data_IF_464997466765
#
_entry.id   IF_464997466765
#
_cell.length_a   1.000
_cell.length_b   1.000
_cell.length_c   1.000
_cell.angle_alpha   90.00
_cell.angle_beta   90.00
_cell.angle_gamma   90.00
#
_symmetry.space_group_name_H-M   'P 1'
#
loop_
_entity.id
_entity.type
_entity.pdbx_description
1 polymer ?
#
# COMPACT_ATOMS: atom_id res chain seq x y z
N UNK A 1 19.71 -10.28 3.28
CA UNK A 1 19.26 -10.37 4.78
C UNK A 1 18.52 -11.63 4.74
N UNK A 2 18.57 -12.70 5.39
CA UNK A 2 17.67 -13.71 5.82
C UNK A 2 16.56 -13.15 6.58
N UNK A 3 15.51 -13.86 5.58
CA UNK A 3 14.34 -13.32 6.46
C UNK A 3 13.44 -14.51 7.50
N UNK A 4 14.63 -15.45 7.61
CA UNK A 4 14.76 -16.27 8.72
C UNK A 4 14.42 -15.21 10.42
N UNK A 5 15.61 -14.55 9.81
CA UNK A 5 16.15 -13.41 11.03
C UNK A 5 14.90 -12.60 11.39
N UNK A 6 14.04 -12.06 10.62
CA UNK A 6 12.98 -11.29 10.62
C UNK A 6 11.56 -12.28 11.28
N UNK A 7 11.43 -13.24 10.70
CA UNK A 7 10.35 -14.67 11.48
C UNK A 7 10.81 -14.69 13.00
N UNK A 8 12.13 -14.88 12.85
CA UNK A 8 12.32 -15.11 14.14
C UNK A 8 12.55 -13.86 15.17
N UNK A 9 12.50 -12.93 15.11
CA UNK A 9 12.41 -12.04 15.82
C UNK A 9 13.84 -11.14 16.44
N UNK A 10 14.53 -11.33 15.98
CA UNK A 10 15.97 -11.41 16.25
C UNK A 10 16.22 -9.63 16.25
N UNK A 11 16.24 -8.95 16.70
CA UNK A 11 16.18 -7.44 17.43
C UNK A 11 17.62 -6.87 16.27
N UNK A 12 18.56 -7.25 16.31
CA UNK A 12 19.60 -6.83 15.02
C UNK A 12 19.28 -6.56 13.54
N UNK A 13 18.57 -7.46 13.25
CA UNK A 13 18.23 -7.69 11.79
C UNK A 13 16.90 -6.84 11.80
N UNK A 14 15.92 -6.67 12.79
CA UNK A 14 14.60 -5.71 12.87
C UNK A 14 14.85 -4.66 12.71
N UNK A 15 15.92 -3.82 13.53
CA UNK A 15 16.36 -2.57 13.75
C UNK A 15 17.14 -2.38 12.30
N UNK A 16 18.20 -2.78 11.71
CA UNK A 16 18.43 -2.21 10.86
C UNK A 16 17.16 -2.68 9.53
N UNK A 17 16.35 -2.68 9.15
CA UNK A 17 14.75 -2.90 8.61
C UNK A 17 14.36 -1.93 8.60
N UNK A 18 14.04 -1.68 10.48
CA UNK A 18 13.15 -0.54 10.49
C UNK A 18 13.85 0.68 10.46
N UNK A 19 14.97 1.02 10.43
CA UNK A 19 15.77 1.69 9.93
C UNK A 19 15.48 2.03 8.58
N UNK A 20 16.03 1.51 7.72
CA UNK A 20 15.73 1.65 6.64
C UNK A 20 14.72 2.34 6.46
N UNK A 21 13.13 1.45 6.59
CA UNK A 21 11.80 1.82 6.37
C UNK A 21 11.79 3.38 6.50
N UNK A 22 12.39 3.42 7.95
CA UNK A 22 11.88 4.97 8.28
C UNK A 22 12.89 6.15 7.13
N UNK A 23 13.91 5.95 6.87
CA UNK A 23 14.30 6.68 5.97
C UNK A 23 13.73 6.48 4.98
N UNK A 24 13.46 5.67 4.11
CA UNK A 24 12.57 5.86 2.74
C UNK A 24 12.02 6.19 2.95
N UNK A 25 10.69 6.04 4.01
CA UNK A 25 9.45 7.24 4.43
C UNK A 25 9.83 9.11 4.09
N UNK A 26 10.83 9.28 5.14
CA UNK A 26 11.17 10.23 5.75
C UNK A 26 11.90 11.38 4.14
N UNK A 27 12.27 10.23 3.19
CA UNK A 27 12.97 10.66 2.05
C UNK A 27 11.97 11.15 0.75
N UNK A 28 10.99 10.04 0.68
CA UNK A 28 9.65 10.53 0.03
C UNK A 28 9.44 11.69 0.59
N UNK A 29 8.98 12.05 1.59
CA UNK A 29 8.50 13.40 2.36
C UNK A 29 9.04 14.11 1.86
N UNK A 30 10.15 14.25 1.98
CA UNK A 30 11.37 15.13 1.61
C UNK A 30 11.01 15.73 0.22
N UNK A 31 10.92 15.21 -0.69
CA UNK A 31 10.86 14.85 -2.06
C UNK A 31 9.05 15.30 -2.12
N UNK A 32 8.58 15.40 -1.40
CA UNK A 32 7.19 15.55 -1.64
C UNK A 32 7.20 17.27 -1.42
N UNK A 33 7.94 17.49 -0.01
CA UNK A 33 7.92 19.11 0.60
C UNK A 33 8.99 20.05 -0.37
N UNK A 34 9.83 19.68 -1.00
CA UNK A 34 10.73 20.33 -2.17
C UNK A 34 9.89 20.58 -3.39
N UNK A 35 8.57 19.50 -3.95
CA UNK A 35 7.98 20.00 -4.93
C UNK A 35 6.60 21.22 -4.30
N UNK A 36 6.26 20.69 -3.10
CA UNK A 36 5.09 21.51 -3.22
C UNK A 36 5.53 22.97 -2.14
N UNK A 37 7.01 23.22 -2.18
CA UNK A 37 7.49 24.34 -1.85
C UNK A 37 7.92 25.16 -2.83
N UNK A 38 8.11 24.55 -4.00
CA UNK A 38 8.56 25.12 -5.18
C UNK A 38 7.68 25.14 -6.28
N UNK A 39 6.62 24.80 -6.49
CA UNK A 39 5.83 24.60 -7.73
C UNK A 39 4.71 25.62 -7.61
N UNK A 40 4.80 26.23 -6.59
CA UNK A 40 3.71 28.04 -6.80
C UNK A 40 4.98 29.09 -7.43
N UNK A 41 6.33 28.74 -7.42
CA UNK A 41 7.39 29.63 -8.32
C UNK A 41 7.00 29.33 -9.93
N UNK A 42 6.33 27.98 -10.49
CA UNK A 42 6.28 27.73 -11.68
C UNK A 42 5.35 28.77 -12.60
N UNK A 43 5.82 29.52 -13.45
CA UNK A 43 5.26 30.37 -14.64
C UNK A 43 4.19 29.40 -14.96
N UNK A 44 3.54 29.20 -15.41
CA UNK A 44 2.45 28.47 -15.78
C UNK A 44 2.13 29.19 -17.30
N UNK A 45 1.76 28.87 -18.54
CA UNK A 45 1.16 29.43 -20.22
C UNK A 45 0.13 29.08 -20.27
N UNK A 46 -0.55 28.02 -19.96
CA UNK A 46 -2.06 27.52 -20.29
C UNK A 46 -2.65 26.98 -19.36
N UNK A 47 -4.09 26.60 -19.25
CA UNK A 47 -5.17 25.85 -18.52
C UNK A 47 -4.75 24.48 -18.59
N UNK A 48 -3.95 23.69 -19.42
CA UNK A 48 -3.10 22.39 -19.45
C UNK A 48 -2.72 22.25 -18.16
N UNK A 49 -1.19 23.27 -18.37
CA UNK A 49 -0.71 23.19 -17.48
C UNK A 49 -0.55 23.48 -15.88
N UNK A 50 -1.94 24.60 -15.70
CA UNK A 50 -2.45 24.65 -14.18
C UNK A 50 -3.24 22.86 -13.90
N UNK A 51 -3.56 22.72 -14.77
CA UNK A 51 -4.42 21.25 -14.43
C UNK A 51 -3.09 20.17 -13.73
N UNK A 52 -2.29 20.15 -15.07
CA UNK A 52 -0.80 19.28 -14.58
C UNK A 52 -0.20 19.68 -13.17
N UNK A 53 -0.47 21.07 -12.68
CA UNK A 53 0.17 21.63 -11.58
C UNK A 53 -0.59 21.28 -10.02
N UNK A 54 -2.36 21.07 -10.47
CA UNK A 54 -2.66 20.52 -9.29
C UNK A 54 -3.08 19.34 -9.25
N UNK A 55 -2.15 17.85 -10.39
CA UNK A 55 -2.59 16.90 -10.59
C UNK A 55 -1.21 16.94 -9.65
N UNK A 56 -0.10 17.12 -9.85
CA UNK A 56 1.15 17.05 -8.65
C UNK A 56 0.92 17.23 -7.46
N UNK A 57 0.24 18.35 -7.46
CA UNK A 57 0.02 18.60 -5.83
C UNK A 57 -0.68 18.04 -4.93
N UNK A 58 -1.67 17.55 -5.70
CA UNK A 58 -2.69 16.23 -4.88
C UNK A 58 -1.98 15.01 -5.03
N UNK A 59 -0.98 14.92 -6.04
CA UNK A 59 -0.31 13.50 -5.37
C UNK A 59 1.17 13.82 -4.93
N UNK A 60 1.39 14.87 -4.86
CA UNK A 60 2.34 15.11 -3.26
C UNK A 60 1.82 14.91 -2.35
N UNK A 61 0.91 15.52 -1.70
CA UNK A 61 -0.26 15.36 -0.58
C UNK A 61 -0.61 14.05 -0.46
N UNK A 62 -0.78 13.29 -1.24
CA UNK A 62 -1.79 11.81 -1.08
C UNK A 62 -0.25 10.71 -0.76
N UNK A 63 0.39 10.94 -1.49
CA UNK A 63 2.00 10.25 -1.07
C UNK A 63 2.97 10.56 0.48
N UNK A 64 2.50 11.72 0.52
CA UNK A 64 3.20 12.25 2.09
C UNK A 64 2.32 11.67 3.32
N UNK A 65 0.66 11.82 2.90
CA UNK A 65 -0.50 11.07 3.56
C UNK A 65 -0.21 9.64 3.95
N UNK A 66 0.19 8.54 2.70
CA UNK A 66 0.36 7.53 2.66
C UNK A 66 2.01 7.14 3.84
N UNK A 67 2.83 8.18 3.34
CA UNK A 67 3.85 7.70 4.43
C UNK A 67 3.94 8.10 5.81
N UNK A 68 3.34 9.40 6.19
CA UNK A 68 2.92 9.31 7.76
C UNK A 68 2.19 8.14 7.66
N UNK A 69 1.18 7.87 7.45
CA UNK A 69 0.19 6.76 8.18
C UNK A 69 0.87 5.76 8.04
N UNK A 70 2.32 5.04 7.20
CA UNK A 70 2.54 4.28 7.28
C UNK A 70 3.58 3.99 8.57
N UNK A 71 4.33 5.22 8.46
CA UNK A 71 5.17 5.42 9.77
C UNK A 71 4.47 5.78 10.89
N UNK A 72 3.25 5.74 11.06
CA UNK A 72 2.86 5.89 12.37
C UNK A 72 1.94 4.83 12.63
N UNK A 73 1.50 3.89 12.06
CA UNK A 73 1.06 2.37 12.26
C UNK A 73 2.16 1.56 12.47
N UNK A 74 4.08 1.83 11.98
CA UNK A 74 4.92 0.67 12.06
C UNK A 74 5.75 1.97 13.43
N UNK A 75 5.73 2.99 13.90
CA UNK A 75 6.43 3.26 14.83
C UNK A 75 5.81 3.92 15.54
N UNK A 76 4.45 4.13 15.96
CA UNK A 76 3.64 4.16 17.03
C UNK A 76 3.16 3.38 17.47
N UNK A 77 2.26 3.54 19.05
CA UNK A 77 1.85 2.75 19.57
C UNK A 77 0.58 3.13 18.97
N UNK A 78 -0.55 2.10 19.03
CA UNK A 78 -2.42 2.04 18.26
C UNK A 78 -2.52 2.74 18.79
N UNK A 79 -3.47 3.91 18.16
CA UNK A 79 -5.05 5.00 18.29
C UNK A 79 -5.32 5.03 19.70
N UNK A 80 -6.23 3.71 19.98
CA UNK A 80 -6.90 2.87 20.88
C UNK A 80 -6.41 3.16 22.28
N UNK A 81 -4.99 2.98 22.33
CA UNK A 81 -4.28 2.85 23.85
C UNK A 81 -4.08 4.26 24.33
N UNK A 82 -3.51 5.26 23.23
CA UNK A 82 -2.80 6.94 24.05
C UNK A 82 -2.87 7.67 23.09
N UNK A 83 -4.28 8.24 22.07
CA UNK A 83 -4.13 9.40 21.43
C UNK A 83 -3.27 10.51 21.64
N UNK A 84 -2.66 10.70 22.97
CA UNK A 84 -1.66 11.86 23.67
C UNK A 84 -0.07 11.00 23.52
N UNK A 85 0.10 10.18 23.09
CA UNK A 85 1.19 9.34 22.95
C UNK A 85 1.99 9.88 21.59
N UNK A 86 3.58 9.87 21.97
CA UNK A 86 4.36 9.76 21.16
C UNK A 86 4.07 9.45 19.24
N UNK A 87 3.92 10.22 18.39
CA UNK A 87 3.37 9.68 17.39
C UNK A 87 4.79 9.39 16.28
N UNK A 88 4.60 9.92 15.50
CA UNK A 88 5.83 10.64 14.55
C UNK A 88 6.30 11.83 14.19
N UNK A 89 7.50 12.25 13.86
CA UNK A 89 8.03 13.72 13.23
C UNK A 89 6.94 13.63 11.97
N UNK A 90 6.44 14.93 12.29
CA UNK A 90 6.07 15.79 11.40
C UNK A 90 6.66 16.73 10.40
N UNK A 91 6.91 16.54 9.63
CA UNK A 91 8.31 17.20 8.66
C UNK A 91 7.76 18.13 7.65
N UNK A 92 7.17 19.22 8.02
CA UNK A 92 6.50 20.21 6.91
C UNK A 92 7.10 20.61 6.09
N UNK A 93 8.59 21.14 6.47
CA UNK A 93 9.57 22.33 5.30
C UNK A 93 11.00 21.39 5.33
N UNK A 94 11.23 22.07 4.04
CA UNK A 94 12.71 22.19 3.57
C UNK A 94 13.54 22.41 5.09
N UNK A 95 14.74 21.94 4.68
CA UNK A 95 16.12 22.34 5.54
C UNK A 95 16.03 21.33 7.01
N UNK A 96 17.23 22.01 7.43
CA UNK A 96 17.38 20.76 8.79
C UNK A 96 17.22 21.50 10.09
N UNK A 97 15.54 20.43 10.29
CA UNK A 97 14.94 20.92 11.42
C UNK A 97 15.45 19.64 12.57
N UNK A 98 15.24 19.76 14.16
CA UNK A 98 15.17 19.21 14.54
C UNK A 98 13.61 18.64 15.68
N UNK A 99 12.73 18.60 14.60
CA UNK A 99 11.14 18.67 15.27
C UNK A 99 11.17 17.22 16.33
N UNK A 100 10.19 17.44 17.53
CA UNK A 100 9.76 16.52 18.36
C UNK A 100 8.29 15.90 17.79
N UNK A 101 9.00 14.42 18.10
CA UNK A 101 7.43 13.70 17.88
C UNK A 101 6.22 14.38 17.88
N UNK A 102 5.12 14.65 17.37
CA UNK A 102 3.89 14.91 17.10
C UNK A 102 3.19 14.03 18.11
N UNK A 103 2.02 14.17 18.75
CA UNK A 103 1.08 13.02 19.54
C UNK A 103 0.03 12.44 18.25
N UNK A 104 0.15 10.91 18.23
CA UNK A 104 -0.40 10.18 17.54
C UNK A 104 -1.85 10.79 17.14
N UNK A 105 -2.84 11.79 18.03
CA UNK A 105 -3.71 12.66 17.27
C UNK A 105 -3.28 13.83 16.34
N UNK A 106 -2.71 14.57 16.39
CA UNK A 106 -1.95 15.49 15.69
C UNK A 106 -1.11 14.82 13.90
N UNK A 107 -1.17 13.51 14.68
CA UNK A 107 -0.81 12.74 13.65
C UNK A 107 -1.66 12.75 12.39
N UNK A 108 -2.53 11.97 12.57
CA UNK A 108 -4.33 11.66 12.46
C UNK A 108 -4.45 12.81 11.48
N UNK A 109 -4.65 14.04 12.39
CA UNK A 109 -5.39 15.19 11.81
C UNK A 109 -4.67 15.35 10.72
N UNK A 110 -3.22 15.64 10.90
CA UNK A 110 -1.97 16.49 9.61
C UNK A 110 -2.68 15.71 8.50
N UNK A 111 -2.18 13.59 8.78
CA UNK A 111 -2.82 12.92 7.71
C UNK A 111 -4.21 13.04 6.95
N UNK A 112 -5.26 13.51 7.64
CA UNK A 112 -6.51 13.98 7.45
C UNK A 112 -6.55 14.93 6.47
N UNK A 113 -6.34 15.55 6.66
CA UNK A 113 -5.99 17.59 5.94
C UNK A 113 -5.25 17.45 4.80
N UNK A 114 -4.37 16.13 4.84
CA UNK A 114 -3.45 16.37 3.69
C UNK A 114 -4.36 15.19 2.55
N UNK A 115 -4.84 14.35 2.61
CA UNK A 115 -5.83 13.40 2.28
C UNK A 115 -7.11 14.29 1.53
N UNK A 116 -7.39 15.54 2.27
CA UNK A 116 -8.95 15.92 2.17
C UNK A 116 -8.83 16.97 0.81
N UNK A 117 -7.59 17.39 0.93
CA UNK A 117 -6.85 18.17 0.47
C UNK A 117 -6.38 17.69 -1.19
N UNK A 118 -6.07 16.53 -0.59
CA UNK A 118 -5.69 15.75 -2.04
C UNK A 118 -6.98 14.86 -2.65
N UNK A 119 -7.83 14.77 -1.97
CA UNK A 119 -9.54 14.51 -2.68
C UNK A 119 -10.04 14.70 -3.70
N UNK A 120 -9.68 15.89 -4.02
CA UNK A 120 -10.37 16.81 -5.22
C UNK A 120 -9.13 16.37 -6.82
N UNK A 121 -8.64 15.57 -7.12
CA UNK A 121 -7.97 15.02 -8.05
C UNK A 121 -8.75 14.35 -9.02
N UNK A 122 -7.92 14.57 -10.57
CA UNK A 122 -8.26 13.39 -12.01
C UNK A 122 -7.19 13.27 -11.87
N UNK A 123 -6.43 12.44 -10.85
CA UNK A 123 -5.45 11.48 -11.38
C UNK A 123 -6.00 9.92 -11.67
N UNK A 124 -5.12 9.54 -12.72
CA UNK A 124 -6.02 8.01 -13.10
C UNK A 124 -4.72 7.26 -13.03
N UNK A 125 -4.85 6.40 -11.71
CA UNK A 125 -3.62 5.12 -12.26
C UNK A 125 -3.20 4.64 -13.58
N UNK A 126 -4.32 4.64 -14.29
CA UNK A 126 -4.15 3.22 -15.42
C UNK A 126 -3.36 4.19 -16.47
N UNK A 127 -3.27 5.78 -16.39
CA UNK A 127 -2.49 6.66 -17.34
C UNK A 127 -1.23 7.14 -16.68
N UNK A 128 -1.23 7.32 -15.42
CA UNK A 128 0.26 7.73 -15.04
C UNK A 128 1.05 7.09 -13.65
N UNK A 129 -0.29 6.35 -13.31
CA UNK A 129 0.36 5.69 -12.00
C UNK A 129 0.19 6.25 -11.00
N UNK A 130 -0.29 7.40 -10.41
CA UNK A 130 -0.98 8.64 -9.86
C UNK A 130 -1.87 7.54 -8.69
N UNK A 131 -2.00 8.47 -7.55
CA UNK A 131 -3.27 8.05 -6.53
C UNK A 131 -4.69 8.78 -7.64
N UNK A 132 -5.25 7.93 -7.53
CA UNK A 132 -6.95 8.50 -7.74
C UNK A 132 -7.54 8.91 -6.52
N UNK A 133 -8.63 9.33 -6.81
CA UNK A 133 -9.71 9.85 -6.11
C UNK A 133 -10.40 8.88 -5.58
N UNK A 134 -10.00 7.63 -5.40
CA UNK A 134 -10.77 6.29 -5.08
C UNK A 134 -9.21 5.73 -3.83
N UNK A 135 -8.47 6.03 -4.35
CA UNK A 135 -7.07 5.86 -3.92
C UNK A 135 -7.03 6.89 -2.50
N UNK A 136 -7.50 7.76 -2.57
CA UNK A 136 -7.57 9.01 -1.79
C UNK A 136 -8.87 8.74 -0.69
N UNK A 137 -9.56 8.57 -1.04
CA UNK A 137 -11.18 7.76 0.32
C UNK A 137 -10.91 6.72 0.74
N UNK A 138 -10.26 5.55 -0.08
CA UNK A 138 -9.14 4.44 0.53
C UNK A 138 -8.49 4.89 1.79
N UNK A 139 -7.68 5.38 1.35
CA UNK A 139 -6.73 5.93 2.50
C UNK A 139 -7.57 6.88 3.76
N UNK A 140 -8.71 8.02 3.14
CA UNK A 140 -8.89 8.43 4.10
C UNK A 140 -10.14 7.16 4.98
N UNK A 141 -10.76 6.30 4.31
CA UNK A 141 -11.36 5.08 4.98
C UNK A 141 -10.50 4.24 6.33
N UNK A 142 -8.98 3.78 5.87
CA UNK A 142 -8.79 3.49 6.74
C UNK A 142 -7.71 4.03 7.67
N UNK A 143 -7.93 5.55 7.64
CA UNK A 143 -7.34 6.29 8.66
C UNK A 143 -8.57 6.33 9.92
N UNK A 144 -9.81 6.77 8.81
CA UNK A 144 -10.74 7.04 9.91
C UNK A 144 -11.13 5.71 11.00
N UNK A 145 -10.92 4.27 10.51
CA UNK A 145 -10.78 3.34 11.12
C UNK A 145 -9.56 3.12 12.08
N UNK A 146 -8.83 3.27 11.94
CA UNK A 146 -7.59 3.18 12.54
C UNK A 146 -7.89 4.40 14.09
N UNK A 147 -8.19 5.73 13.73
CA UNK A 147 -9.03 6.60 14.33
C UNK A 147 -9.53 6.00 15.02
N UNK A 148 -10.70 4.72 15.01
CA UNK A 148 -12.05 4.19 15.16
C UNK A 148 -13.08 5.57 15.35
N UNK A 149 -13.20 6.16 14.41
CA UNK A 149 -14.38 7.06 13.37
C UNK A 149 -15.31 6.61 12.47
N UNK A 150 -15.65 4.96 13.40
CA UNK A 150 -16.40 4.16 12.20
C UNK A 150 -17.56 5.14 11.03
N UNK A 151 -18.24 5.61 11.74
CA UNK A 151 -19.06 6.83 10.58
C UNK A 151 -18.41 6.75 9.44
N UNK A 152 -16.91 8.01 9.85
CA UNK A 152 -16.53 8.53 8.71
C UNK A 152 -16.14 7.23 7.81
N UNK A 153 -15.23 5.86 8.37
CA UNK A 153 -15.33 5.17 7.31
C UNK A 153 -15.90 5.04 6.50
N UNK A 154 -17.36 4.14 6.99
CA UNK A 154 -18.22 3.81 6.12
C UNK A 154 -18.76 4.84 5.30
N UNK A 155 -18.96 6.36 4.99
CA UNK A 155 -19.02 7.14 4.49
C UNK A 155 -17.59 7.01 3.29
N UNK A 156 -17.11 6.91 3.58
CA UNK A 156 -15.69 7.04 2.63
C UNK A 156 -15.58 5.28 1.75
N UNK A 157 -15.59 3.92 2.27
CA UNK A 157 -15.64 2.61 1.72
C UNK A 157 -17.49 3.32 0.96
N UNK A 158 -18.44 4.03 1.32
CA UNK A 158 -19.66 3.94 0.37
C UNK A 158 -19.10 4.52 -1.11
N UNK A 159 -18.86 5.91 -0.96
CA UNK A 159 -17.72 6.71 -2.41
C UNK A 159 -17.07 5.94 -3.07
N UNK A 160 -16.74 4.84 -2.43
CA UNK A 160 -15.59 3.77 -3.56
C UNK A 160 -16.55 2.73 -3.92
N UNK A 161 -17.61 2.09 -2.81
CA UNK A 161 -18.27 1.09 -3.80
C UNK A 161 -19.01 1.92 -5.03
N UNK A 162 -19.84 3.06 -4.32
CA UNK A 162 -20.54 3.80 -5.83
C UNK A 162 -19.57 3.79 -7.45
N UNK A 163 -18.35 3.55 -6.93
CA UNK A 163 -17.50 3.40 -8.69
C UNK A 163 -17.31 2.08 -9.17
N UNK A 164 -17.63 1.00 -8.39
CA UNK A 164 -17.25 -0.42 -8.11
C UNK A 164 -18.90 -0.55 -9.50
N UNK A 165 -18.03 -1.65 -10.27
CA UNK A 165 -19.24 -1.94 -11.02
C UNK A 165 -18.96 -3.37 -10.94
N UNK A 166 -20.60 -4.49 -11.03
CA UNK A 166 -21.07 -5.76 -11.09
C UNK A 166 -19.79 -6.57 -11.93
N UNK A 167 -19.13 -6.14 -12.95
CA UNK A 167 -18.50 -7.45 -13.26
C UNK A 167 -16.52 -6.90 -12.77
N UNK A 168 -16.87 -6.25 -11.46
CA UNK A 168 -15.24 -6.57 -10.89
C UNK A 168 -15.63 -7.13 -9.88
N UNK A 169 -16.62 -8.16 -9.61
CA UNK A 169 -16.69 -8.88 -8.64
C UNK A 169 -17.51 -10.32 -9.13
N UNK A 170 -16.67 -10.73 -10.01
CA UNK A 170 -16.43 -11.83 -10.87
C UNK A 170 -15.67 -12.91 -10.97
N UNK A 171 -15.65 -14.42 -11.18
CA UNK A 171 -14.21 -15.34 -10.87
C UNK A 171 -13.13 -14.61 -11.22
N UNK A 172 -13.45 -14.33 -12.93
CA UNK A 172 -12.56 -13.74 -14.57
C UNK A 172 -12.09 -12.42 -13.22
N UNK A 173 -13.30 -11.34 -12.96
CA UNK A 173 -12.26 -10.15 -12.46
C UNK A 173 -11.32 -10.82 -11.13
N UNK A 174 -11.19 -11.65 -10.16
CA UNK A 174 -11.10 -12.30 -9.10
C UNK A 174 -9.34 -12.82 -9.69
N UNK A 175 -9.21 -13.60 -10.83
CA UNK A 175 -8.15 -14.15 -11.33
C UNK A 175 -6.99 -13.24 -11.97
N UNK A 176 -7.84 -11.84 -12.87
CA UNK A 176 -7.01 -10.73 -13.12
C UNK A 176 -6.19 -9.89 -12.60
N UNK A 177 -7.28 -9.38 -10.84
CA UNK A 177 -6.65 -8.62 -9.88
C UNK A 177 -5.15 -9.42 -9.57
N UNK A 178 -4.50 -10.73 -9.88
CA UNK A 178 -3.30 -11.28 -9.58
C UNK A 178 -2.05 -11.61 -10.86
N UNK A 179 -3.19 -11.48 -12.00
CA UNK A 179 -2.32 -12.05 -13.48
C UNK A 179 -2.21 -10.45 -14.08
N UNK A 180 -2.63 -9.26 -14.15
CA UNK A 180 -2.69 -8.35 -14.78
C UNK A 180 -2.35 -7.47 -14.18
N UNK A 181 -1.53 -6.21 -14.72
CA UNK A 181 -1.33 -5.05 -13.67
C UNK A 181 -2.54 -3.78 -14.15
N UNK A 182 -3.64 -4.10 -15.08
CA UNK A 182 -4.55 -3.58 -15.65
C UNK A 182 -5.78 -4.40 -14.87
N UNK A 183 -6.39 -4.33 -13.45
CA UNK A 183 -7.34 -5.22 -13.11
C UNK A 183 -8.75 -3.47 -12.58
N UNK A 184 -9.77 -3.85 -12.96
CA UNK A 184 -10.70 -2.74 -12.67
C UNK A 184 -11.20 -2.83 -11.03
N UNK A 185 -11.26 -3.77 -10.25
CA UNK A 185 -11.14 -3.94 -8.94
C UNK A 185 -9.90 -3.48 -8.58
N UNK A 186 -8.40 -3.34 -8.66
CA UNK A 186 -7.40 -2.40 -8.06
C UNK A 186 -7.86 -0.93 -8.08
N UNK A 187 -8.02 -0.25 -6.78
CA UNK A 187 -7.95 0.81 -6.37
C UNK A 187 -6.27 1.28 -6.69
N UNK A 188 -5.28 1.30 -6.36
CA UNK A 188 -4.14 1.32 -6.46
C UNK A 188 -2.75 0.37 -6.18
N UNK A 189 -1.62 0.57 -7.32
CA UNK A 189 -0.54 -0.10 -6.87
C UNK A 189 0.54 0.42 -7.49
N UNK A 190 1.45 0.60 -6.63
CA UNK A 190 3.05 0.48 -7.29
C UNK A 190 3.40 -0.52 -8.24
N UNK A 191 4.30 0.74 -9.10
CA UNK A 191 5.13 -0.45 -10.09
C UNK A 191 6.25 -0.54 -9.64
N UNK A 192 6.99 -1.43 -9.99
CA UNK A 192 8.87 -1.93 -9.37
C UNK A 192 9.29 -2.33 -10.89
N UNK A 193 10.47 -2.09 -11.52
CA UNK A 193 10.89 -2.86 -12.50
C UNK A 193 11.53 -4.24 -12.32
N UNK A 194 11.80 -4.60 -11.04
CA UNK A 194 12.25 -5.68 -10.60
C UNK A 194 11.17 -6.57 -9.33
N UNK A 195 10.88 -7.60 -10.39
CA UNK A 195 9.58 -9.11 -9.31
C UNK A 195 10.74 -9.23 -8.11
N UNK A 196 10.23 -8.44 -7.17
CA UNK A 196 10.20 -9.17 -6.22
C UNK A 196 9.59 -10.45 -5.46
N UNK A 197 8.58 -10.80 -6.14
CA UNK A 197 7.44 -11.40 -5.95
C UNK A 197 8.42 -13.30 -6.68
N UNK A 198 9.15 -13.25 -7.42
CA UNK A 198 9.71 -14.67 -7.45
C UNK A 198 10.50 -14.52 -7.08
N UNK A 199 10.88 -14.37 -5.70
CA UNK A 199 11.91 -14.46 -4.50
C UNK A 199 11.26 -15.07 -3.56
N UNK A 200 9.66 -14.37 -3.46
CA UNK A 200 8.62 -14.69 -2.27
C UNK A 200 8.40 -16.23 -2.21
N UNK A 201 8.23 -16.58 -3.92
CA UNK A 201 7.31 -17.65 -4.15
C UNK A 201 7.51 -19.42 -3.57
N UNK A 202 8.20 -19.76 -4.91
CA UNK A 202 9.63 -20.83 -4.92
C UNK A 202 10.81 -21.00 -5.49
N UNK A 203 11.83 -21.12 -4.73
CA UNK A 203 13.15 -20.83 -5.01
C UNK A 203 13.63 -22.23 -5.57
N UNK A 204 13.53 -22.81 -6.69
CA UNK A 204 14.17 -24.23 -6.67
C UNK A 204 15.80 -24.36 -6.41
N UNK A 205 16.38 -23.34 -6.57
CA UNK A 205 17.90 -23.00 -6.34
C UNK A 205 18.34 -23.37 -4.44
N UNK A 206 17.20 -22.47 -3.91
CA UNK A 206 17.57 -22.04 -2.65
C UNK A 206 16.75 -22.97 -1.75
N UNK A 207 15.57 -23.21 -2.16
CA UNK A 207 14.49 -24.69 -1.83
C UNK A 207 13.53 -23.33 -0.76
N UNK A 208 13.82 -22.23 -0.76
CA UNK A 208 12.96 -21.38 -0.04
C UNK A 208 11.56 -21.07 -0.29
N UNK A 209 10.16 -21.14 0.12
CA UNK A 209 9.03 -21.03 -0.40
C UNK A 209 8.24 -20.71 0.80
N UNK A 210 7.51 -20.26 0.36
CA UNK A 210 5.89 -20.04 1.56
C UNK A 210 5.02 -20.94 1.62
N UNK A 211 4.58 -21.96 2.52
CA UNK A 211 3.67 -22.80 2.60
C UNK A 211 2.28 -22.02 3.26
N UNK A 212 1.20 -22.03 2.84
CA UNK A 212 0.07 -22.18 3.36
C UNK A 212 -0.02 -22.55 4.96
N UNK A 213 0.09 -21.70 5.86
CA UNK A 213 -1.07 -22.13 6.84
C UNK A 213 -2.01 -23.32 7.47
N UNK A 214 -1.57 -24.91 7.56
CA UNK A 214 -2.45 -25.66 7.21
C UNK A 214 -3.68 -25.84 7.56
N UNK A 215 -3.90 -25.23 8.55
CA UNK A 215 -5.04 -24.19 9.47
C UNK A 215 -6.00 -23.31 8.49
N UNK A 216 -5.77 -23.05 7.48
CA UNK A 216 -6.35 -22.53 6.54
C UNK A 216 -7.45 -23.51 5.67
N UNK A 217 -8.43 -23.45 5.91
CA UNK A 217 -9.27 -24.51 5.13
C UNK A 217 -10.36 -23.66 4.22
N UNK A 218 -10.60 -23.50 3.12
CA UNK A 218 -11.29 -23.09 1.59
C UNK A 218 -12.62 -24.31 1.88
N UNK A 219 -13.83 -23.38 1.64
CA UNK A 219 -14.88 -24.13 1.33
C UNK A 219 -14.68 -25.05 -0.16
N UNK A 220 -15.65 -25.69 -0.43
CA UNK A 220 -15.30 -26.44 -2.07
C UNK A 220 -15.89 -25.09 -3.09
N UNK A 221 -16.92 -24.68 -2.42
CA UNK A 221 -17.42 -23.69 -3.72
C UNK A 221 -16.34 -22.13 -3.90
N UNK A 222 -15.12 -22.04 -2.62
CA UNK A 222 -14.23 -20.82 -2.37
C UNK A 222 -13.25 -21.28 -3.55
N UNK A 223 -13.24 -20.12 -4.35
CA UNK A 223 -12.67 -19.90 -5.67
C UNK A 223 -11.45 -19.51 -5.67
N UNK A 224 -10.81 -18.86 -4.35
CA UNK A 224 -9.77 -18.60 -3.22
C UNK A 224 -9.18 -19.75 -3.62
N UNK A 225 -9.27 -21.12 -3.54
CA UNK A 225 -8.86 -22.61 -3.03
C UNK A 225 -8.16 -22.83 -4.61
N UNK A 226 -8.51 -22.52 -5.93
CA UNK A 226 -8.16 -22.63 -6.90
C UNK A 226 -6.91 -21.79 -7.20
N UNK A 227 -6.71 -20.63 -6.84
CA UNK A 227 -5.89 -19.60 -6.99
C UNK A 227 -5.29 -19.20 -5.55
N UNK A 228 -5.40 -19.51 -4.70
CA UNK A 228 -4.06 -18.71 -3.73
C UNK A 228 -3.58 -20.39 -3.33
N UNK A 229 -4.13 -21.70 -3.59
CA UNK A 229 -3.28 -22.79 -3.21
C UNK A 229 -2.61 -23.38 -4.77
N UNK A 230 -1.11 -23.23 -4.23
CA UNK A 230 -0.30 -24.38 -5.03
C UNK A 230 0.48 -25.85 -4.61
N UNK A 231 -0.44 -26.52 -4.83
CA UNK A 231 -0.24 -28.28 -4.73
C UNK A 231 1.67 -28.15 -5.37
N UNK A 232 2.26 -29.17 -4.14
CA UNK A 232 3.82 -28.61 -4.68
C UNK A 232 4.34 -30.26 -4.29
N UNK A 233 4.99 -31.32 -4.41
CA UNK A 233 5.75 -32.49 -3.63
C UNK A 233 7.65 -31.91 -3.55
N UNK A 234 7.86 -32.31 -2.68
CA UNK A 234 8.63 -31.80 -2.14
C UNK A 234 9.36 -32.96 -1.37
N UNK A 235 10.36 -34.08 -1.75
CA UNK A 235 11.03 -34.90 -0.78
C UNK A 235 10.05 -35.99 -0.32
N UNK A 236 8.86 -36.58 -1.44
CA UNK A 236 8.15 -37.23 -1.30
C UNK A 236 6.55 -36.87 -0.31
N UNK A 237 6.48 -35.70 0.26
CA UNK A 237 5.45 -35.01 0.79
C UNK A 237 4.97 -33.84 -0.04
N UNK A 238 3.41 -34.16 -0.05
CA UNK A 238 2.47 -32.85 -0.82
C UNK A 238 2.47 -31.74 0.31
N UNK A 239 2.88 -30.58 0.12
CA UNK A 239 2.60 -29.35 0.27
C UNK A 239 2.28 -28.20 -0.26
N UNK A 240 0.99 -27.49 0.37
CA UNK A 240 0.63 -26.43 -0.35
C UNK A 240 1.19 -25.06 -0.20
N UNK A 241 1.33 -24.49 -1.16
CA UNK A 241 2.16 -23.30 -1.12
C UNK A 241 1.35 -22.39 -1.51
N UNK A 242 2.00 -21.14 -1.19
CA UNK A 242 1.16 -20.02 -1.48
C UNK A 242 0.93 -19.30 -2.71
N UNK A 243 -0.28 -20.12 -4.04
CA UNK A 243 -0.32 -19.98 -5.04
C UNK A 243 -0.40 -18.61 -5.61
N UNK A 244 -0.85 -17.80 -4.94
CA UNK A 244 -1.53 -16.29 -5.50
C UNK A 244 -0.89 -15.85 -6.51
N UNK A 245 0.42 -15.91 -6.48
CA UNK A 245 1.57 -14.91 -7.31
C UNK A 245 1.98 -16.05 -8.07
N UNK A 246 1.94 -17.16 -7.82
CA UNK A 246 2.72 -18.63 -9.14
C UNK A 246 2.07 -18.68 -10.43
N UNK A 247 1.37 -17.81 -10.48
CA UNK A 247 0.46 -18.30 -12.01
C UNK A 247 0.65 -16.87 -12.59
N UNK A 248 1.00 -16.32 -12.09
CA UNK A 248 1.49 -14.91 -12.59
C UNK A 248 3.06 -14.69 -13.59
N UNK A 249 4.14 -15.30 -12.96
CA UNK A 249 5.23 -16.16 -13.28
C UNK A 249 5.42 -16.67 -14.41
N UNK A 250 4.80 -18.09 -14.65
CA UNK A 250 5.00 -18.62 -15.90
C UNK A 250 4.89 -18.38 -17.49
N UNK A 251 3.73 -17.80 -17.48
CA UNK A 251 3.29 -17.07 -18.88
C UNK A 251 3.67 -15.94 -19.06
N UNK A 252 4.29 -15.15 -18.60
CA UNK A 252 4.54 -13.53 -19.29
C UNK A 252 5.85 -12.82 -18.90
N UNK A 253 7.14 -12.99 -19.63
CA UNK A 253 7.52 -12.03 -19.44
C UNK A 253 7.63 -10.19 -19.27
N UNK A 254 5.87 -10.19 -19.17
CA UNK A 254 5.73 -8.51 -19.27
C UNK A 254 5.11 -8.50 -18.15
N UNK A 255 4.79 -9.19 -16.74
CA UNK A 255 4.21 -8.61 -15.50
C UNK A 255 5.56 -8.52 -14.81
N UNK A 256 5.74 -7.35 -15.01
CA UNK A 256 6.66 -6.21 -13.71
C UNK A 256 5.72 -6.04 -12.68
N UNK A 257 6.38 -6.49 -11.76
CA UNK A 257 6.19 -6.71 -10.28
C UNK A 257 4.96 -5.78 -9.75
N UNK A 258 3.70 -6.23 -9.35
CA UNK A 258 2.78 -4.95 -9.06
C UNK A 258 2.80 -4.98 -7.08
N UNK A 259 3.59 -4.13 -7.09
CA UNK A 259 3.68 -3.90 -5.57
C UNK A 259 1.99 -3.76 -4.83
N UNK A 260 1.30 -4.06 -4.22
CA UNK A 260 -0.02 -3.95 -3.56
C UNK A 260 0.61 -3.02 -2.27
N UNK A 261 -0.64 -1.75 -2.55
CA UNK A 261 -0.94 -0.86 -0.89
C UNK A 261 -2.06 -2.12 -0.57
N UNK A 262 -1.41 -2.62 0.44
CA UNK A 262 -2.83 -4.03 1.01
C UNK A 262 -4.00 -3.64 1.26
N UNK A 263 -4.61 -3.54 0.43
CA UNK A 263 -6.18 -3.30 0.34
C UNK A 263 -6.64 -4.26 0.69
N UNK A 264 -6.29 -6.04 0.57
CA UNK A 264 -7.16 -6.95 0.96
C UNK A 264 -7.05 -7.64 1.62
N UNK A 265 -5.41 -7.64 2.31
CA UNK A 265 -5.03 -8.46 3.24
C UNK A 265 -5.86 -8.38 4.65
N UNK A 266 -6.86 -7.69 4.70
CA UNK A 266 -7.62 -7.55 5.97
C UNK A 266 -9.08 -8.56 5.91
N UNK A 267 -9.28 -8.55 4.83
CA UNK A 267 -10.49 -9.70 4.55
C UNK A 267 -11.02 -10.93 4.67
N UNK A 268 -9.15 -11.66 5.55
CA UNK A 268 -8.92 -12.86 5.74
C UNK A 268 -8.52 -13.10 7.44
N UNK A 269 -8.73 -12.27 7.90
CA UNK A 269 -8.79 -12.57 9.73
C UNK A 269 -10.12 -12.96 9.99
#
# INVERSE_FOLDING_TARGET
MSQKNLYLWQDNSITSFAETIWLEYYNTIASCNTLLERVDNIVLENASEESAKAAIISECKALKALCYFNLLRLFAPAYDKDPQADGIVLKERLGLEFPKRSSIEDCVSAIRTLLTEAADTENDPERNGWLSQTAVYYLLAELELYAGQYGQAAIYAEKILEQATDDMFTVAGYKRLWETASCKERIFAFYTAKSYYADIQFNETSGDYFALNPQIVYGEEDIRKTYNVYPFEMEGEQRNLLGKYNKVNKDSESIQSVSYTHLRAHETL
#
